data_IF_590945039927
#
_entry.id   IF_590945039927
#
_cell.length_a   1.000
_cell.length_b   1.000
_cell.length_c   1.000
_cell.angle_alpha   90.00
_cell.angle_beta   90.00
_cell.angle_gamma   90.00
#
_symmetry.space_group_name_H-M   'P 1'
#
loop_
_entity.id
_entity.type
_entity.pdbx_description
1 polymer ?
#
# COMPACT_ATOMS: atom_id res chain seq x y z
N UNK A 1 1.48 -21.90 -48.85
CA UNK A 1 2.83 -21.54 -48.64
C UNK A 1 3.01 -21.22 -47.36
N UNK A 2 4.01 -22.70 -47.05
CA UNK A 2 4.44 -22.84 -45.85
C UNK A 2 5.10 -21.92 -44.85
N UNK A 3 5.43 -21.56 -43.37
CA UNK A 3 5.84 -21.13 -42.81
C UNK A 3 6.16 -21.81 -41.33
N UNK A 4 6.39 -23.23 -41.43
CA UNK A 4 6.96 -23.98 -40.27
C UNK A 4 8.37 -24.25 -40.26
N UNK A 5 9.05 -23.55 -39.35
CA UNK A 5 10.08 -23.67 -38.79
C UNK A 5 10.78 -22.60 -37.95
N UNK A 6 10.96 -22.54 -36.94
CA UNK A 6 12.11 -23.18 -36.00
C UNK A 6 12.13 -23.61 -34.69
N UNK A 7 11.38 -24.53 -34.03
CA UNK A 7 11.29 -24.50 -32.41
C UNK A 7 13.06 -25.41 -32.36
N UNK A 8 13.32 -24.54 -31.87
CA UNK A 8 15.31 -25.22 -31.32
C UNK A 8 15.20 -25.95 -30.04
N UNK A 9 14.77 -26.89 -29.99
CA UNK A 9 15.17 -28.04 -28.95
C UNK A 9 16.20 -27.70 -27.98
N UNK A 10 15.79 -27.24 -26.68
CA UNK A 10 17.10 -26.54 -26.18
C UNK A 10 17.54 -28.40 -25.68
N UNK A 11 17.61 -29.20 -25.81
CA UNK A 11 18.92 -30.60 -25.04
C UNK A 11 19.54 -29.66 -24.10
N UNK A 12 19.04 -30.00 -22.76
CA UNK A 12 19.82 -29.96 -22.08
C UNK A 12 21.16 -31.31 -22.22
N UNK A 13 22.43 -31.11 -22.58
CA UNK A 13 23.70 -31.75 -22.11
C UNK A 13 23.90 -31.65 -20.33
N UNK A 14 22.88 -32.67 -19.91
CA UNK A 14 23.55 -32.77 -18.51
C UNK A 14 24.79 -33.61 -19.32
N UNK A 15 26.03 -33.37 -18.86
CA UNK A 15 27.35 -33.71 -18.52
C UNK A 15 27.06 -34.48 -17.00
N UNK A 16 27.15 -35.94 -17.07
CA UNK A 16 27.35 -36.57 -15.69
C UNK A 16 28.86 -36.65 -15.84
N UNK A 17 29.04 -35.65 -15.22
CA UNK A 17 30.41 -35.33 -14.24
C UNK A 17 29.92 -36.04 -12.77
N UNK A 18 30.90 -37.55 -12.90
CA UNK A 18 30.91 -38.40 -11.76
C UNK A 18 32.14 -37.67 -10.71
N UNK A 19 31.61 -37.58 -9.96
CA UNK A 19 32.50 -37.17 -8.90
C UNK A 19 33.96 -38.26 -8.41
N UNK A 20 34.86 -37.29 -8.01
CA UNK A 20 35.91 -38.62 -7.78
C UNK A 20 35.56 -39.11 -6.37
N UNK A 21 36.40 -40.03 -6.36
CA UNK A 21 35.90 -41.21 -5.00
C UNK A 21 36.23 -40.15 -3.47
N UNK A 22 37.01 -39.25 -3.59
CA UNK A 22 37.54 -38.13 -2.41
C UNK A 22 36.21 -37.33 -2.41
N UNK A 23 36.32 -36.70 -3.29
CA UNK A 23 34.90 -35.56 -3.35
C UNK A 23 33.44 -36.68 -2.50
N UNK A 24 33.62 -37.95 -3.02
CA UNK A 24 32.09 -38.86 -2.61
C UNK A 24 32.27 -38.88 -1.41
N UNK A 25 33.51 -39.18 -0.87
CA UNK A 25 33.78 -39.04 0.72
C UNK A 25 33.56 -37.98 1.43
N UNK A 26 34.13 -37.21 1.13
CA UNK A 26 33.49 -35.80 1.68
C UNK A 26 32.61 -35.69 1.61
N UNK A 27 31.91 -35.28 1.02
CA UNK A 27 29.83 -35.67 0.93
C UNK A 27 29.51 -36.50 1.82
N UNK A 28 29.91 -37.36 2.16
CA UNK A 28 29.25 -38.36 3.22
C UNK A 28 29.71 -37.94 4.46
N UNK A 29 30.76 -37.53 4.62
CA UNK A 29 31.66 -37.19 5.81
C UNK A 29 30.45 -35.85 6.17
N UNK A 30 30.14 -34.66 5.46
CA UNK A 30 29.27 -33.99 5.48
C UNK A 30 27.69 -34.31 5.48
N UNK A 31 26.95 -35.65 5.38
CA UNK A 31 26.06 -35.71 5.11
C UNK A 31 25.21 -35.25 4.27
N UNK A 32 25.65 -34.74 2.98
CA UNK A 32 25.10 -34.49 1.89
C UNK A 32 24.86 -35.36 0.88
N UNK A 33 25.20 -36.79 1.11
CA UNK A 33 24.90 -37.79 0.35
C UNK A 33 23.11 -38.34 -0.31
N UNK A 34 22.90 -38.33 -0.89
CA UNK A 34 21.32 -38.98 -1.69
C UNK A 34 21.01 -40.33 -0.68
N UNK A 35 21.82 -40.50 0.35
CA UNK A 35 21.36 -41.82 1.24
C UNK A 35 21.10 -40.84 2.81
N UNK A 36 22.15 -40.16 2.85
CA UNK A 36 21.66 -39.37 3.93
C UNK A 36 20.39 -38.02 3.63
N UNK A 37 20.14 -37.66 2.63
CA UNK A 37 18.68 -36.82 2.48
C UNK A 37 17.91 -37.84 2.51
N UNK A 38 17.59 -39.12 1.72
CA UNK A 38 16.82 -40.27 1.82
C UNK A 38 16.34 -40.35 3.15
N UNK A 39 16.97 -40.43 4.23
CA UNK A 39 17.42 -40.88 5.55
C UNK A 39 16.70 -39.22 6.43
N UNK A 40 17.07 -38.19 5.98
CA UNK A 40 16.24 -37.14 6.70
C UNK A 40 14.89 -36.92 6.24
N UNK A 41 14.52 -36.81 4.51
CA UNK A 41 13.47 -36.95 4.43
C UNK A 41 12.66 -38.02 4.36
N UNK A 42 12.98 -39.27 4.97
CA UNK A 42 12.09 -40.14 5.55
C UNK A 42 11.79 -40.00 7.03
N UNK A 43 12.53 -39.55 7.84
CA UNK A 43 12.60 -38.99 9.14
C UNK A 43 11.43 -37.79 9.39
N UNK A 44 11.68 -37.08 8.38
CA UNK A 44 11.34 -35.57 8.49
C UNK A 44 9.17 -36.02 8.21
N UNK A 45 9.09 -36.65 7.10
CA UNK A 45 7.82 -37.34 6.62
C UNK A 45 7.16 -37.98 7.80
N UNK A 46 8.36 -39.00 8.43
CA UNK A 46 7.62 -39.36 9.62
C UNK A 46 7.06 -38.77 10.75
N UNK A 47 8.29 -37.63 11.44
CA UNK A 47 7.49 -36.20 11.85
C UNK A 47 6.45 -35.67 11.46
N UNK A 48 6.47 -35.52 10.70
CA UNK A 48 5.02 -34.41 9.98
C UNK A 48 3.75 -35.49 10.28
N UNK A 49 4.08 -36.48 9.80
CA UNK A 49 2.72 -37.70 9.88
C UNK A 49 2.34 -37.93 11.32
N UNK A 50 3.44 -37.68 12.33
CA UNK A 50 2.93 -38.42 13.67
C UNK A 50 2.87 -36.39 14.58
N UNK A 51 3.17 -35.41 14.26
CA UNK A 51 2.47 -34.42 14.37
C UNK A 51 1.33 -34.17 13.50
N UNK A 52 0.80 -34.46 11.93
CA UNK A 52 -0.58 -34.77 11.91
C UNK A 52 -1.27 -35.20 11.99
N UNK A 53 -0.86 -36.94 12.64
CA UNK A 53 -1.86 -37.60 13.43
C UNK A 53 -2.12 -37.30 14.63
N UNK A 54 -1.26 -36.72 15.83
CA UNK A 54 -1.41 -35.98 17.12
C UNK A 54 -2.10 -35.06 17.12
N UNK A 55 -2.52 -34.22 15.53
CA UNK A 55 -2.99 -32.49 15.52
C UNK A 55 -4.27 -33.60 15.20
N UNK A 56 -4.55 -34.46 14.36
CA UNK A 56 -5.91 -34.61 14.34
C UNK A 56 -7.07 -35.90 15.87
N UNK A 57 -5.99 -36.10 15.93
CA UNK A 57 -6.94 -37.08 17.79
C UNK A 57 -6.50 -35.98 18.67
N UNK A 58 -5.99 -34.71 18.42
CA UNK A 58 -5.86 -34.06 19.64
C UNK A 58 -7.40 -32.99 19.44
N UNK A 59 -7.59 -32.97 17.74
CA UNK A 59 -8.58 -32.15 17.80
C UNK A 59 -10.33 -32.87 17.87
N UNK A 60 -10.34 -34.06 18.34
CA UNK A 60 -11.27 -34.99 18.72
C UNK A 60 -11.79 -34.41 19.83
N UNK A 61 -10.58 -34.66 21.06
CA UNK A 61 -10.98 -34.32 22.59
C UNK A 61 -11.12 -33.01 23.20
N UNK A 62 -10.59 -31.85 21.84
CA UNK A 62 -10.91 -30.45 21.79
C UNK A 62 -11.95 -30.52 21.64
N UNK A 63 -12.80 -30.46 20.61
CA UNK A 63 -13.59 -30.49 19.89
C UNK A 63 -14.93 -31.02 20.54
N UNK A 64 -14.59 -32.88 21.63
CA UNK A 64 -15.54 -32.79 22.49
C UNK A 64 -15.45 -32.13 23.28
N UNK A 65 -14.67 -31.47 24.49
CA UNK A 65 -14.30 -30.36 25.31
C UNK A 65 -14.80 -28.79 25.06
N UNK A 66 -15.19 -28.51 23.86
CA UNK A 66 -15.65 -27.11 23.47
C UNK A 66 -16.98 -27.44 23.17
N UNK A 67 -17.42 -28.70 22.73
CA UNK A 67 -18.62 -29.00 22.49
C UNK A 67 -19.80 -29.13 24.20
N UNK A 68 -19.21 -30.03 24.89
CA UNK A 68 -19.51 -29.50 26.71
C UNK A 68 -19.73 -28.30 27.20
N UNK A 69 -19.04 -27.48 26.99
CA UNK A 69 -19.21 -26.24 27.65
C UNK A 69 -19.11 -25.07 26.32
N UNK A 70 -20.68 -25.23 25.53
CA UNK A 70 -20.39 -23.62 24.68
C UNK A 70 -20.25 -22.50 24.99
N UNK A 71 -20.76 -22.20 26.44
CA UNK A 71 -20.77 -20.75 27.06
C UNK A 71 -19.02 -20.82 27.54
N UNK A 72 -17.98 -21.52 27.89
CA UNK A 72 -16.52 -20.90 28.42
C UNK A 72 -16.03 -20.68 27.05
N UNK A 73 -16.14 -20.85 25.84
CA UNK A 73 -14.96 -20.46 25.20
C UNK A 73 -15.15 -18.64 24.18
N UNK A 74 -16.62 -18.35 24.58
CA UNK A 74 -16.84 -17.24 24.85
C UNK A 74 -16.71 -16.70 25.92
N UNK A 75 -15.51 -17.11 26.93
CA UNK A 75 -15.54 -16.35 28.31
C UNK A 75 -14.49 -14.80 27.23
N UNK A 76 -15.56 -13.99 27.73
CA UNK A 76 -15.56 -12.27 27.70
C UNK A 76 -14.03 -12.30 26.97
N UNK A 77 -14.05 -11.69 25.68
CA UNK A 77 -13.22 -11.11 25.03
C UNK A 77 -12.63 -9.55 26.46
N UNK A 78 -11.49 -9.29 26.94
CA UNK A 78 -10.88 -8.70 27.97
C UNK A 78 -12.11 -7.47 27.79
N UNK A 79 -12.62 -6.61 28.10
CA UNK A 79 -13.22 -5.48 28.06
C UNK A 79 -12.19 -4.19 27.57
N UNK A 80 -12.93 -3.62 26.23
CA UNK A 80 -11.63 -2.56 26.16
C UNK A 80 -11.46 -1.71 27.22
N UNK A 81 -10.35 -1.36 27.39
CA UNK A 81 -9.96 -0.13 28.35
C UNK A 81 -10.39 1.05 27.61
N UNK A 82 -11.08 2.09 28.77
CA UNK A 82 -11.68 3.32 28.25
C UNK A 82 -12.41 3.23 26.54
N UNK A 83 -13.42 1.83 26.52
CA UNK A 83 -14.42 2.14 25.67
C UNK A 83 -15.19 3.17 25.06
N UNK A 84 -15.55 3.38 23.87
CA UNK A 84 -16.11 4.18 23.43
C UNK A 84 -16.92 3.09 22.64
N UNK A 85 -18.17 3.53 21.90
CA UNK A 85 -19.54 3.33 20.94
C UNK A 85 -18.98 4.36 20.02
N UNK A 86 -18.65 3.84 18.69
CA UNK A 86 -18.49 4.92 18.09
C UNK A 86 -19.39 4.55 16.45
N UNK A 87 -20.17 5.71 15.90
CA UNK A 87 -20.79 4.90 14.64
C UNK A 87 -20.01 5.96 13.38
N UNK A 88 -19.65 5.12 12.46
CA UNK A 88 -18.99 5.54 11.62
C UNK A 88 -19.93 5.54 10.18
N UNK A 89 -19.54 6.40 9.35
CA UNK A 89 -20.21 5.99 8.04
C UNK A 89 -18.80 6.20 7.21
N UNK A 90 -18.75 4.71 7.04
CA UNK A 90 -17.67 4.32 5.70
C UNK A 90 -18.01 3.88 4.67
N UNK A 91 -17.39 4.73 3.99
CA UNK A 91 -17.38 4.41 1.86
C UNK A 91 -19.29 3.97 1.71
N UNK A 92 -19.83 4.60 2.53
CA UNK A 92 -21.54 4.93 1.70
C UNK A 92 -21.97 4.03 3.38
N UNK A 93 -21.53 3.31 4.14
CA UNK A 93 -22.23 2.30 5.14
C UNK A 93 -21.60 2.62 6.57
N UNK A 94 -23.02 2.25 7.50
CA UNK A 94 -22.54 3.03 8.36
C UNK A 94 -21.92 1.53 9.04
N UNK A 95 -21.09 1.88 10.20
CA UNK A 95 -20.73 1.11 11.23
C UNK A 95 -20.79 1.11 12.59
N UNK A 96 -20.45 0.17 13.59
CA UNK A 96 -20.56 0.44 14.65
C UNK A 96 -19.46 0.11 15.01
N UNK A 97 -18.53 0.64 15.98
CA UNK A 97 -17.07 0.06 16.68
C UNK A 97 -17.47 0.64 17.72
N UNK A 98 -17.03 -0.53 18.70
CA UNK A 98 -16.77 -0.43 20.59
C UNK A 98 -14.36 -0.19 20.24
N UNK A 99 -14.41 0.76 20.51
CA UNK A 99 -12.85 1.38 20.51
C UNK A 99 -11.97 1.62 21.55
N UNK A 100 -11.30 1.53 22.22
CA UNK A 100 -10.69 2.40 23.26
C UNK A 100 -10.59 3.85 22.47
N UNK A 101 -10.68 4.58 23.22
CA UNK A 101 -10.96 6.32 23.11
C UNK A 101 -9.67 7.09 22.47
N UNK A 102 -8.92 6.48 22.81
CA UNK A 102 -7.33 6.80 22.01
C UNK A 102 -6.95 5.90 20.77
N UNK A 103 -8.06 5.23 19.81
CA UNK A 103 -8.02 4.27 18.81
C UNK A 103 -7.87 5.48 17.85
N UNK A 104 -6.59 5.20 16.52
CA UNK A 104 -6.09 6.19 15.76
C UNK A 104 -7.53 5.56 14.31
N UNK A 105 -7.58 6.59 13.57
CA UNK A 105 -8.85 5.82 12.82
C UNK A 105 -8.16 4.90 11.70
N UNK A 106 -6.55 5.19 11.42
CA UNK A 106 -5.94 4.18 11.06
C UNK A 106 -6.40 3.09 11.20
N UNK A 107 -6.34 2.49 12.33
CA UNK A 107 -5.94 1.60 13.33
C UNK A 107 -7.47 0.66 12.83
N UNK A 108 -8.82 1.61 13.35
CA UNK A 108 -10.27 1.58 13.36
C UNK A 108 -10.29 0.91 11.92
N UNK A 109 -9.77 1.38 11.01
CA UNK A 109 -10.02 1.01 9.33
C UNK A 109 -9.24 -0.30 9.29
N UNK A 110 -7.95 -0.34 9.47
CA UNK A 110 -7.56 -1.31 9.05
C UNK A 110 -7.56 -2.91 9.89
N UNK A 111 -7.54 -2.94 11.41
CA UNK A 111 -7.43 -3.73 12.28
C UNK A 111 -9.05 -4.23 12.65
N UNK A 112 -10.25 -3.12 12.33
CA UNK A 112 -11.42 -3.41 13.47
C UNK A 112 -12.05 -3.90 11.79
N UNK A 113 -11.80 -3.19 11.21
CA UNK A 113 -13.12 -3.29 9.61
C UNK A 113 -12.05 -4.03 8.21
N UNK A 114 -10.97 -4.37 8.41
CA UNK A 114 -10.89 -5.18 7.63
C UNK A 114 -10.26 -4.08 6.49
N UNK A 115 -10.29 -2.74 5.79
CA UNK A 115 -9.62 -2.35 4.95
C UNK A 115 -8.28 -1.80 5.05
N UNK A 116 -7.71 -2.60 4.60
CA UNK A 116 -6.27 -2.61 4.73
C UNK A 116 -5.65 -1.70 3.26
N UNK A 117 -6.56 -1.00 2.86
CA UNK A 117 -6.05 -0.12 1.23
C UNK A 117 -5.46 1.07 2.12
N UNK A 118 -5.56 1.64 3.29
CA UNK A 118 -5.01 2.28 3.74
C UNK A 118 -3.83 2.38 4.41
N UNK A 119 -2.61 3.02 4.49
CA UNK A 119 -1.39 2.29 4.61
C UNK A 119 -0.50 3.24 5.71
N UNK A 120 -0.40 2.18 6.80
CA UNK A 120 0.18 2.56 8.01
C UNK A 120 1.71 2.55 7.46
N UNK A 121 2.70 3.57 7.56
CA UNK A 121 3.44 4.04 6.53
C UNK A 121 5.13 4.38 7.40
N UNK A 122 4.20 5.99 8.37
CA UNK A 122 5.25 6.43 9.48
C UNK A 122 4.54 6.21 10.59
N UNK A 123 3.75 6.46 10.97
CA UNK A 123 2.43 6.34 12.10
C UNK A 123 2.60 7.70 12.62
N UNK A 124 3.02 8.43 11.93
CA UNK A 124 3.32 9.99 12.98
C UNK A 124 3.31 11.32 12.03
N UNK A 125 2.51 11.10 10.93
CA UNK A 125 1.77 12.07 10.13
C UNK A 125 2.77 12.50 8.99
N UNK A 126 3.81 11.90 8.77
CA UNK A 126 4.86 12.28 7.79
C UNK A 126 4.95 12.04 6.58
N UNK A 127 4.44 10.95 6.27
CA UNK A 127 4.38 10.17 4.93
C UNK A 127 3.49 10.30 4.18
N UNK A 128 1.70 10.78 4.76
CA UNK A 128 0.77 10.45 3.74
C UNK A 128 0.20 9.53 3.28
N UNK A 129 0.90 8.44 3.73
CA UNK A 129 0.51 6.96 3.11
C UNK A 129 -0.79 6.79 3.48
N UNK A 130 -1.08 6.99 4.73
CA UNK A 130 -2.71 6.87 5.68
C UNK A 130 -3.73 8.08 4.90
N UNK A 131 -3.49 8.82 4.57
CA UNK A 131 -4.74 9.47 3.60
C UNK A 131 -5.77 8.67 3.52
N UNK A 132 -6.99 9.53 4.50
CA UNK A 132 -8.22 9.29 3.88
C UNK A 132 -9.06 10.41 3.68
N UNK A 133 -10.66 10.64 3.26
CA UNK A 133 -11.19 11.74 3.59
C UNK A 133 -12.28 11.68 4.27
N UNK A 134 -12.42 12.78 5.12
CA UNK A 134 -13.51 12.93 5.95
C UNK A 134 -14.18 14.39 5.71
N UNK A 135 -15.79 13.97 5.38
CA UNK A 135 -16.20 14.85 5.05
C UNK A 135 -16.00 16.18 3.97
N UNK A 136 -15.48 15.08 2.97
CA UNK A 136 -14.76 15.72 1.69
C UNK A 136 -13.58 16.41 1.86
N UNK A 137 -12.77 16.35 3.49
CA UNK A 137 -11.23 16.67 3.31
C UNK A 137 -10.58 15.43 3.53
N UNK A 138 -9.20 16.00 2.86
CA UNK A 138 -8.47 15.00 3.29
C UNK A 138 -7.73 15.10 4.81
N UNK A 139 -7.63 13.88 5.62
CA UNK A 139 -7.19 14.01 7.05
C UNK A 139 -5.50 12.68 7.02
N UNK A 140 -4.74 13.05 7.37
CA UNK A 140 -3.94 11.89 7.98
C UNK A 140 -4.46 11.22 8.97
N UNK A 141 -5.64 9.41 8.96
CA UNK A 141 -6.04 8.81 9.72
C UNK A 141 -5.53 8.41 10.93
N UNK A 142 -3.42 8.16 10.71
CA UNK A 142 -3.00 7.99 11.69
C UNK A 142 -2.82 9.19 13.22
N UNK A 143 -2.93 10.22 12.15
CA UNK A 143 -3.38 11.33 13.66
C UNK A 143 -4.49 11.69 13.96
N UNK A 144 -6.11 11.16 13.25
CA UNK A 144 -7.06 11.40 13.70
C UNK A 144 -7.71 10.28 14.27
N UNK A 145 -8.41 11.09 15.53
CA UNK A 145 -8.77 9.64 16.30
C UNK A 145 -9.93 9.46 15.96
N UNK A 146 -10.70 7.78 16.05
CA UNK A 146 -11.89 7.04 15.49
C UNK A 146 -13.25 7.64 15.95
N UNK A 147 -13.06 7.95 17.07
CA UNK A 147 -14.00 8.69 18.28
C UNK A 147 -14.11 9.99 17.31
N UNK A 148 -13.24 10.69 17.01
CA UNK A 148 -13.30 12.11 16.46
C UNK A 148 -14.33 12.35 15.25
N UNK A 149 -14.27 10.99 14.72
CA UNK A 149 -15.02 10.51 13.40
C UNK A 149 -16.42 10.54 13.21
N UNK A 150 -17.22 10.15 14.70
CA UNK A 150 -18.31 9.94 15.15
C UNK A 150 -19.42 10.80 14.29
N UNK A 151 -20.14 10.09 13.00
CA UNK A 151 -21.09 10.62 11.91
C UNK A 151 -20.73 11.10 11.06
N UNK A 152 -19.72 11.47 10.70
CA UNK A 152 -18.53 11.55 10.18
C UNK A 152 -19.09 10.95 8.71
N UNK A 153 -18.74 11.45 7.42
CA UNK A 153 -18.73 10.74 6.57
C UNK A 153 -17.13 10.60 5.94
N UNK A 154 -16.48 9.21 5.92
CA UNK A 154 -14.99 8.32 5.96
C UNK A 154 -14.96 7.78 4.75
N UNK A 155 -14.28 8.27 3.71
CA UNK A 155 -14.34 7.58 2.17
C UNK A 155 -12.34 7.56 1.93
N UNK A 156 -12.41 6.27 1.94
CA UNK A 156 -11.10 5.20 1.93
C UNK A 156 -11.09 4.55 0.35
N UNK A 157 -9.42 4.54 0.31
CA UNK A 157 -9.49 3.96 -1.51
C UNK A 157 -10.55 3.22 -1.47
N UNK A 158 -10.88 2.20 -1.35
CA UNK A 158 -11.87 1.30 -1.29
C UNK A 158 -13.29 1.77 -1.47
N UNK A 159 -13.30 2.67 -1.32
CA UNK A 159 -14.91 3.53 -1.83
C UNK A 159 -14.69 4.32 -2.91
N UNK A 160 -13.66 4.70 -3.43
CA UNK A 160 -13.12 5.64 -4.57
C UNK A 160 -14.26 5.03 -6.01
N UNK A 161 -14.00 3.43 -5.78
CA UNK A 161 -14.35 2.86 -7.10
C UNK A 161 -15.99 2.33 -6.79
N UNK A 162 -16.76 2.16 -7.90
CA UNK A 162 -17.89 1.52 -8.17
C UNK A 162 -18.05 -0.18 -8.60
N UNK A 163 -17.83 -1.24 -7.87
CA UNK A 163 -17.85 -2.03 -8.31
C UNK A 163 -16.68 -2.43 -9.16
N UNK A 164 -16.63 -2.66 -10.42
CA UNK A 164 -15.81 -2.77 -11.68
C UNK A 164 -15.15 -1.48 -11.69
N UNK A 165 -15.93 -0.51 -11.99
CA UNK A 165 -16.05 0.84 -12.50
C UNK A 165 -14.67 1.39 -11.75
N UNK A 166 -13.33 2.27 -12.22
CA UNK A 166 -12.40 2.70 -11.25
C UNK A 166 -12.67 4.02 -11.32
N UNK A 167 -12.59 4.99 -10.46
CA UNK A 167 -12.69 6.20 -10.03
C UNK A 167 -11.68 7.08 -11.47
N UNK A 168 -12.01 7.89 -11.93
CA UNK A 168 -10.85 8.20 -13.25
C UNK A 168 -9.63 8.76 -12.50
N UNK A 169 -9.08 9.34 -11.68
CA UNK A 169 -8.40 9.19 -10.49
C UNK A 169 -7.37 7.92 -10.51
N UNK A 170 -7.97 7.50 -10.11
CA UNK A 170 -7.63 5.64 -10.33
C UNK A 170 -6.85 5.16 -12.06
N UNK A 171 -7.91 5.55 -12.78
CA UNK A 171 -7.26 5.30 -13.90
C UNK A 171 -6.20 5.87 -14.30
N UNK A 172 -6.51 7.14 -13.85
CA UNK A 172 -4.87 7.92 -14.66
C UNK A 172 -4.02 7.45 -14.13
N UNK A 173 -3.97 7.14 -12.60
CA UNK A 173 -2.63 6.67 -12.10
C UNK A 173 -2.21 5.29 -12.67
N UNK A 174 -2.73 4.30 -13.11
CA UNK A 174 -2.61 2.98 -13.69
C UNK A 174 -2.38 3.79 -15.21
N UNK A 175 -2.64 4.68 -16.09
CA UNK A 175 -2.32 5.44 -17.25
C UNK A 175 -0.96 5.94 -17.49
N UNK A 176 -0.23 6.29 -16.25
CA UNK A 176 0.50 7.53 -16.05
C UNK A 176 1.61 6.82 -15.21
N UNK A 177 1.27 5.65 -15.15
CA UNK A 177 2.57 4.70 -13.82
C UNK A 177 2.99 5.56 -12.65
N UNK A 178 1.95 6.31 -12.13
CA UNK A 178 1.66 6.98 -11.00
C UNK A 178 1.90 6.29 -9.87
N UNK A 179 2.70 5.13 -9.87
CA UNK A 179 2.97 4.42 -8.97
C UNK A 179 3.63 3.13 -9.28
N UNK A 180 4.84 2.51 -8.18
CA UNK A 180 5.70 1.59 -8.63
C UNK A 180 5.49 0.53 -7.53
N UNK A 181 6.14 0.22 -6.54
CA UNK A 181 5.44 -0.08 -5.24
C UNK A 181 4.14 -0.69 -4.77
N UNK A 182 3.54 0.66 -4.90
CA UNK A 182 1.83 0.62 -4.65
C UNK A 182 1.71 0.86 -3.18
N UNK A 183 2.65 0.68 -2.70
CA UNK A 183 2.40 1.31 -0.89
C UNK A 183 1.98 2.82 -0.63
N UNK A 184 2.71 3.54 -1.19
CA UNK A 184 2.09 4.64 -0.76
C UNK A 184 0.78 5.23 -2.24
N UNK A 185 0.04 4.83 -3.02
CA UNK A 185 -0.60 4.69 -3.72
C UNK A 185 -1.68 5.32 -2.78
N UNK A 186 -2.89 4.30 -2.37
CA UNK A 186 -3.98 4.55 -1.79
C UNK A 186 -3.62 5.98 -1.14
N UNK A 187 -2.98 6.65 -0.37
CA UNK A 187 -2.78 8.09 0.44
C UNK A 187 -2.89 8.82 -0.72
N UNK A 188 -2.04 8.02 -2.19
CA UNK A 188 -1.99 8.87 -2.84
C UNK A 188 -3.05 9.98 -3.83
N UNK A 189 -3.66 8.58 -4.07
CA UNK A 189 -4.76 8.83 -4.72
C UNK A 189 -6.15 9.82 -4.32
N UNK A 190 -6.04 9.55 -2.67
CA UNK A 190 -7.07 9.67 -2.17
C UNK A 190 -6.71 11.34 -1.94
N UNK A 191 -5.31 11.84 -1.82
CA UNK A 191 -5.09 13.42 -1.71
C UNK A 191 -5.11 13.86 -3.00
N UNK A 192 -5.03 13.25 -3.95
CA UNK A 192 -5.28 13.87 -5.45
C UNK A 192 -6.93 13.88 -5.48
N UNK A 193 -7.39 13.47 -5.32
CA UNK A 193 -8.78 13.55 -5.15
C UNK A 193 -9.67 14.56 -4.51
N UNK A 194 -9.12 14.82 -3.01
CA UNK A 194 -9.60 15.69 -2.43
C UNK A 194 -8.63 17.21 -2.84
N UNK A 195 -7.53 17.19 -3.35
CA UNK A 195 -6.80 18.33 -4.36
C UNK A 195 -7.66 19.09 -5.01
N UNK A 196 -8.69 18.28 -5.79
CA UNK A 196 -9.19 18.43 -6.84
C UNK A 196 -10.43 19.46 -6.62
N UNK A 197 -11.10 19.29 -5.29
CA UNK A 197 -12.29 19.77 -4.40
C UNK A 197 -11.58 21.03 -3.90
N UNK A 198 -10.69 20.87 -3.71
CA UNK A 198 -9.64 22.31 -3.09
C UNK A 198 -9.29 23.26 -3.75
N UNK A 199 -9.34 22.68 -5.25
CA UNK A 199 -8.30 23.97 -6.22
C UNK A 199 -10.42 24.59 -6.71
N UNK A 200 -10.74 23.71 -7.22
CA UNK A 200 -12.32 24.14 -7.33
C UNK A 200 -13.02 25.21 -6.39
N UNK A 201 -12.95 24.76 -4.81
CA UNK A 201 -13.29 25.48 -3.71
C UNK A 201 -12.72 26.89 -3.80
N UNK A 202 -11.24 26.79 -4.46
CA UNK A 202 -10.23 28.67 -3.80
C UNK A 202 -9.75 28.28 -2.67
N UNK A 203 -9.52 26.71 -2.32
CA UNK A 203 -8.41 26.54 -1.37
C UNK A 203 -7.41 27.37 -1.44
N UNK A 204 -6.50 27.70 -0.52
CA UNK A 204 -5.06 28.32 -0.92
C UNK A 204 -4.12 27.29 -0.58
N UNK A 205 -3.02 27.50 -1.36
CA UNK A 205 -1.82 27.02 -1.35
C UNK A 205 -0.79 27.81 -0.90
N UNK A 206 0.10 26.93 -0.30
CA UNK A 206 1.71 27.87 -0.21
C UNK A 206 2.64 28.80 -1.43
N UNK A 207 1.58 28.13 -2.75
CA UNK A 207 1.98 29.29 -4.37
C UNK A 207 0.92 29.76 -4.43
N UNK A 208 0.01 29.93 -4.02
CA UNK A 208 -1.52 31.03 -4.32
C UNK A 208 -0.38 32.09 -3.78
N UNK A 209 -0.25 33.27 -5.47
CA UNK A 209 0.01 34.47 -5.01
C UNK A 209 -0.32 35.64 -4.19
N UNK A 210 -1.95 35.67 -4.08
CA UNK A 210 -2.94 36.47 -3.37
C UNK A 210 -3.44 36.08 -2.25
N UNK A 211 -3.52 35.85 -1.34
CA UNK A 211 -4.81 35.21 -0.80
C UNK A 211 -5.73 36.15 -0.50
N UNK A 212 -6.18 37.93 -0.47
CA UNK A 212 -6.64 38.61 -0.65
C UNK A 212 -7.86 38.33 -1.76
N UNK A 213 -7.88 37.85 -3.11
CA UNK A 213 -7.99 37.59 -3.96
C UNK A 213 -8.15 35.77 -4.44
N UNK A 214 -8.98 34.92 -3.75
CA UNK A 214 -9.10 34.05 -3.88
C UNK A 214 -10.03 33.36 -5.21
N UNK A 215 -9.59 33.12 -5.95
CA UNK A 215 -10.24 32.76 -7.62
C UNK A 215 -11.57 31.04 -6.67
N UNK A 216 -12.62 31.02 -7.37
CA UNK A 216 -12.54 29.75 -7.44
C UNK A 216 -11.95 29.31 -8.47
N UNK A 217 -12.08 27.69 -8.80
CA UNK A 217 -11.76 27.19 -9.71
C UNK A 217 -10.07 27.65 -9.96
N UNK A 218 -9.21 27.40 -9.09
CA UNK A 218 -6.98 27.38 -9.01
C UNK A 218 -7.23 26.99 -10.77
N UNK A 219 -6.53 27.22 -11.22
CA UNK A 219 -5.61 26.76 -11.87
C UNK A 219 -4.76 25.78 -11.65
N UNK A 220 -4.46 24.34 -11.82
CA UNK A 220 -3.64 23.41 -11.63
C UNK A 220 -2.60 23.47 -11.94
N UNK A 221 -1.42 24.35 -12.04
CA UNK A 221 0.12 23.87 -12.43
C UNK A 221 0.38 23.21 -11.95
N UNK A 222 1.61 22.44 -12.68
CA UNK A 222 2.53 21.51 -12.16
C UNK A 222 2.98 21.93 -10.63
N UNK A 223 3.46 22.77 -10.67
CA UNK A 223 4.44 23.27 -9.29
C UNK A 223 2.94 23.56 -8.23
N UNK A 224 1.33 23.76 -8.42
CA UNK A 224 0.60 24.04 -7.68
C UNK A 224 0.08 22.49 -7.00
N UNK A 225 0.06 21.53 -8.30
CA UNK A 225 -0.24 20.33 -7.95
C UNK A 225 1.12 19.40 -7.08
N UNK A 226 2.34 20.02 -7.41
CA UNK A 226 3.48 19.68 -6.49
C UNK A 226 3.19 20.03 -5.03
N UNK A 227 3.34 20.92 -4.86
CA UNK A 227 2.80 21.66 -3.62
C UNK A 227 1.32 20.92 -2.87
N UNK A 228 0.15 21.08 -3.47
CA UNK A 228 -0.74 20.43 -2.39
C UNK A 228 -0.64 18.96 -2.59
N UNK A 229 0.57 18.88 -3.10
CA UNK A 229 0.62 16.85 -2.73
C UNK A 229 1.72 16.78 -2.29
N UNK A 230 2.80 17.64 -1.63
CA UNK A 230 4.09 17.65 -1.06
C UNK A 230 4.21 17.14 0.50
N UNK A 231 2.80 16.65 0.76
CA UNK A 231 2.63 15.94 2.00
C UNK A 231 2.57 14.37 1.81
N UNK A 232 2.67 13.98 0.96
CA UNK A 232 2.25 12.52 -0.13
C UNK A 232 3.60 12.21 -0.19
N UNK A 233 3.87 11.06 0.39
CA UNK A 233 6.32 10.86 0.20
C UNK A 233 5.81 9.41 -0.54
N UNK A 234 6.64 9.64 -1.88
CA UNK A 234 6.93 8.31 -2.88
C UNK A 234 8.00 7.74 -2.47
N UNK A 235 8.44 6.96 -1.97
CA UNK A 235 10.27 6.77 -1.93
C UNK A 235 10.55 5.80 -3.54
N UNK A 236 10.11 5.32 -4.09
CA UNK A 236 10.25 4.60 -5.61
C UNK A 236 10.13 6.06 -6.55
N UNK A 237 9.69 7.41 -5.85
CA UNK A 237 9.85 8.68 -7.14
C UNK A 237 8.65 8.78 -8.42
N UNK A 238 7.98 7.91 -7.92
CA UNK A 238 6.82 8.33 -9.31
C UNK A 238 5.84 9.36 -9.35
N UNK A 239 6.84 10.50 -8.88
CA UNK A 239 5.88 12.11 -9.05
C UNK A 239 6.20 12.91 -10.12
N UNK A 240 6.70 12.32 -11.19
CA UNK A 240 5.92 12.52 -12.60
C UNK A 240 4.63 12.24 -12.82
N UNK A 241 4.62 11.00 -12.84
CA UNK A 241 3.10 10.23 -13.24
C UNK A 241 1.90 10.75 -12.29
N UNK A 242 2.13 10.82 -11.37
CA UNK A 242 1.20 11.13 -10.40
C UNK A 242 0.82 12.62 -10.32
N UNK A 243 1.43 13.38 -11.26
CA UNK A 243 0.99 14.77 -11.45
C UNK A 243 0.77 14.65 -13.17
N UNK A 244 1.49 13.99 -13.96
CA UNK A 244 0.78 13.76 -14.96
C UNK A 244 -0.75 13.36 -14.90
N UNK A 245 -1.33 12.20 -14.20
CA UNK A 245 -2.01 11.74 -13.67
C UNK A 245 -3.38 12.66 -13.34
N UNK A 246 -3.04 13.54 -12.43
CA UNK A 246 -3.87 14.52 -12.04
C UNK A 246 -4.36 16.23 -12.78
N UNK A 247 -3.54 16.01 -13.35
CA UNK A 247 -3.41 17.49 -14.39
C UNK A 247 -4.35 16.65 -15.66
N UNK A 248 -4.06 15.28 -16.01
CA UNK A 248 -5.45 14.75 -16.87
C UNK A 248 -6.62 14.41 -16.57
N UNK A 249 -7.04 14.57 -15.50
CA UNK A 249 -8.05 14.66 -14.69
C UNK A 249 -8.72 16.16 -14.35
N UNK A 250 -7.61 16.78 -13.75
CA UNK A 250 -8.22 18.07 -13.77
C UNK A 250 -8.73 18.69 -14.80
N UNK A 251 -8.23 18.40 -16.35
CA UNK A 251 -8.05 18.91 -17.42
C UNK A 251 -8.93 18.63 -18.27
N UNK A 252 -9.65 17.19 -18.41
CA UNK A 252 -10.24 16.46 -19.07
C UNK A 252 -9.90 16.04 -20.15
N UNK A 253 -8.45 16.40 -20.23
CA UNK A 253 -7.90 15.94 -21.94
C UNK A 253 -6.73 14.92 -21.60
N UNK A 254 -6.99 14.23 -22.53
CA UNK A 254 -5.47 13.00 -22.86
C UNK A 254 -4.58 14.02 -22.59
N UNK A 255 -3.45 13.94 -21.52
CA UNK A 255 -1.81 14.55 -22.01
C UNK A 255 -0.84 13.31 -22.21
N UNK A 256 -0.24 13.66 -23.48
CA UNK A 256 0.75 12.50 -23.52
C UNK A 256 1.86 13.31 -22.74
N UNK A 257 2.22 11.90 -22.22
CA UNK A 257 3.45 11.78 -21.33
C UNK A 257 4.68 11.50 -22.36
N UNK A 258 4.80 13.32 -22.64
CA UNK A 258 6.45 13.42 -22.63
C UNK A 258 7.16 13.44 -21.72
N UNK A 259 8.62 12.44 -22.08
CA UNK A 259 9.70 12.78 -20.94
C UNK A 259 10.40 13.23 -21.77
N UNK A 260 10.98 14.39 -20.50
CA UNK A 260 11.63 15.56 -21.14
C UNK A 260 12.98 15.21 -19.94
N UNK A 261 14.47 14.41 -20.64
CA UNK A 261 15.38 14.48 -19.72
C UNK A 261 16.21 15.72 -19.79
N UNK A 262 17.07 16.31 -18.75
CA UNK A 262 17.45 17.37 -18.29
C UNK A 262 18.72 17.16 -19.25
N UNK A 263 18.90 18.28 -20.18
CA UNK A 263 20.13 18.62 -21.26
C UNK A 263 21.18 18.89 -20.08
N UNK A 264 22.40 18.86 -20.52
CA UNK A 264 23.83 18.60 -19.69
C UNK A 264 23.54 20.11 -19.41
N UNK A 265 23.34 21.17 -20.01
CA UNK A 265 23.39 22.62 -19.98
C UNK A 265 22.28 22.92 -18.76
N UNK A 266 21.10 22.17 -18.42
CA UNK A 266 19.99 22.07 -17.76
C UNK A 266 20.77 21.78 -16.40
N UNK A 267 21.33 20.56 -16.31
CA UNK A 267 22.11 20.22 -15.06
C UNK A 267 23.26 20.76 -14.70
N UNK A 268 23.82 21.10 -15.66
CA UNK A 268 24.98 22.44 -15.27
C UNK A 268 24.77 23.71 -14.67
N UNK A 269 23.61 23.86 -14.97
CA UNK A 269 22.86 25.39 -14.07
C UNK A 269 22.38 24.71 -13.13
N UNK A 270 21.68 23.83 -12.90
CA UNK A 270 21.47 23.44 -11.64
C UNK A 270 22.37 22.83 -10.61
N UNK A 271 23.27 22.58 -10.94
CA UNK A 271 24.53 22.41 -9.98
C UNK A 271 25.11 23.85 -9.80
N UNK A 272 25.06 24.22 -10.29
CA UNK A 272 25.65 26.02 -10.46
C UNK A 272 24.76 26.67 -9.25
N UNK A 273 23.67 26.35 -9.31
CA UNK A 273 22.81 27.46 -8.53
C UNK A 273 22.68 26.65 -6.92
N UNK A 274 22.72 25.34 -6.97
CA UNK A 274 23.00 24.60 -5.42
C UNK A 274 24.56 24.95 -5.10
N UNK A 275 25.51 25.20 -5.77
CA UNK A 275 26.87 25.47 -5.65
C UNK A 275 26.58 27.05 -4.35
N UNK A 276 26.12 27.92 -5.31
CA UNK A 276 25.72 29.40 -4.14
C UNK A 276 25.02 29.13 -3.47
N UNK A 277 24.21 28.28 -2.80
CA UNK A 277 22.94 28.18 -1.62
C UNK A 277 24.06 27.92 -0.35
N UNK A 278 25.22 26.96 -0.90
CA UNK A 278 26.12 26.91 0.33
C UNK A 278 26.84 27.96 0.51
N UNK A 279 27.16 29.16 0.13
CA UNK A 279 27.90 30.35 0.22
C UNK A 279 27.01 31.39 0.98
N UNK A 280 25.73 31.01 1.43
CA UNK A 280 24.98 31.97 2.42
C UNK A 280 25.02 31.56 4.23
N UNK A 281 25.71 30.46 4.23
CA UNK A 281 25.91 30.07 5.73
C UNK A 281 27.31 30.61 6.54
#
# INVERSE_FOLDING_TARGET
>A
MDDNQERKDFSSTESDEQLSADEETLLDQLGITGAARRKFLGQSMAALLGTFAFHLLAKEEAFATLAAEPDAVFAQAPAVENAVNVLLKINGSTQRLEVDSRTALLDALRERLGLTGTKKGCDQGQCGACTVIVDGRRVLSCLTLAASCEGKEVTTIEGLADGDNLHPMQAAFIKHDGFQCGYCTPGQICSAVALLEEAKNGDASHVTNNLGTIAQNVALSDKEIRERMSGNICRCGAYPGIVAAIREVHSGRETAQTWHFASDEEIAAALNEEGKADEIV
#
